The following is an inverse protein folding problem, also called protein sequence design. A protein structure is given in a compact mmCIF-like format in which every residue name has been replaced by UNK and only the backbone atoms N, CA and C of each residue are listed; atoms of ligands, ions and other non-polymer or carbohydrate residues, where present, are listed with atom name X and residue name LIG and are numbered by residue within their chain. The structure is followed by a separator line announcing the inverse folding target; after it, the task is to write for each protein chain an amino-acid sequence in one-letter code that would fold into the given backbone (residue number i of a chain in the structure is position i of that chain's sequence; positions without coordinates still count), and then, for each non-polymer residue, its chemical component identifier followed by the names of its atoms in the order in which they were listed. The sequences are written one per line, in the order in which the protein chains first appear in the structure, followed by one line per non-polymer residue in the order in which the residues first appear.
data_IF_966900887400
#
_entry.id   IF_966900887400
#
_cell.length_a   1.000
_cell.length_b   1.000
_cell.length_c   1.000
_cell.angle_alpha   90.00
_cell.angle_beta   90.00
_cell.angle_gamma   90.00
#
_symmetry.space_group_name_H-M   'P 1'
#
loop_
_entity.id
_entity.type
_entity.pdbx_description
1 polymer ?
#
# COMPACT_ATOMS: atom_id res chain seq x y z
N UNK A 1 32.53 -5.17 1.65
CA UNK A 1 32.82 -6.48 0.08
C UNK A 1 31.54 -6.62 0.25
N UNK A 2 30.63 -6.55 -0.89
CA UNK A 2 29.66 -6.96 -0.96
C UNK A 2 29.88 -8.26 -2.35
N UNK A 3 29.83 -9.37 -1.54
CA UNK A 3 30.26 -10.64 -2.30
C UNK A 3 28.53 -11.00 -3.12
N UNK A 4 28.39 -10.76 -3.83
CA UNK A 4 27.07 -11.11 -4.75
C UNK A 4 26.66 -12.41 -4.48
N UNK A 5 25.70 -13.10 -3.82
CA UNK A 5 25.57 -14.69 -3.54
C UNK A 5 25.23 -14.93 -4.76
N UNK A 6 25.43 -16.08 -5.17
CA UNK A 6 24.83 -17.26 -6.57
C UNK A 6 23.52 -16.71 -6.58
N UNK A 7 22.62 -16.32 -8.06
CA UNK A 7 21.04 -16.35 -8.14
C UNK A 7 20.82 -17.50 -7.72
N UNK A 8 20.61 -18.65 -7.43
CA UNK A 8 19.83 -19.68 -6.74
C UNK A 8 20.11 -19.68 -5.68
N UNK A 9 20.48 -19.37 -5.03
CA UNK A 9 20.69 -19.59 -3.27
C UNK A 9 20.08 -18.42 -2.69
N UNK A 10 20.29 -16.98 -3.74
CA UNK A 10 19.49 -16.19 -3.26
C UNK A 10 17.72 -15.91 -3.77
N UNK A 11 17.51 -16.94 -4.21
CA UNK A 11 15.90 -17.63 -4.84
C UNK A 11 15.31 -18.16 -3.61
N UNK A 12 16.48 -19.50 -3.06
CA UNK A 12 16.03 -20.20 -1.89
C UNK A 12 16.17 -19.18 -0.60
N UNK A 13 16.88 -18.50 -0.28
CA UNK A 13 16.69 -17.27 0.59
C UNK A 13 15.44 -16.93 1.02
N UNK A 14 14.99 -16.81 -0.49
CA UNK A 14 13.94 -15.35 -0.58
C UNK A 14 12.70 -16.32 -0.25
N UNK A 15 12.41 -17.40 -0.81
CA UNK A 15 11.13 -18.42 -0.60
C UNK A 15 11.30 -18.84 0.93
N UNK A 16 12.65 -18.76 1.93
CA UNK A 16 12.12 -19.16 3.29
C UNK A 16 11.95 -18.09 3.89
N UNK A 17 12.14 -16.29 3.47
CA UNK A 17 11.94 -15.40 4.23
C UNK A 17 10.85 -14.67 3.54
N UNK A 18 10.17 -14.51 2.55
CA UNK A 18 9.26 -14.39 1.84
C UNK A 18 8.11 -15.09 1.77
N UNK A 19 6.79 -14.46 2.42
CA UNK A 19 5.22 -14.96 1.66
C UNK A 19 4.54 -14.35 1.04
N UNK A 20 4.10 -15.06 0.15
CA UNK A 20 3.05 -13.84 -1.04
C UNK A 20 1.43 -14.76 -1.00
N UNK A 21 0.64 -13.84 -0.69
CA UNK A 21 -0.10 -14.18 -0.90
C UNK A 21 -1.11 -12.89 -1.65
N UNK A 22 -2.16 -13.81 -2.39
CA UNK A 22 -3.06 -12.62 -2.89
C UNK A 22 -3.77 -12.23 -1.80
N UNK A 23 -4.60 -10.70 -1.83
CA UNK A 23 -6.01 -10.50 -2.11
C UNK A 23 -6.72 -10.22 -2.39
N UNK A 24 -7.39 -10.58 -2.95
CA UNK A 24 -8.23 -10.34 -4.30
C UNK A 24 -9.69 -8.99 -3.59
N UNK A 25 -9.89 -9.55 -3.00
CA UNK A 25 -11.18 -8.55 -2.36
C UNK A 25 -10.67 -8.16 -0.66
N UNK A 26 -11.65 -6.89 -0.29
CA UNK A 26 -10.78 -6.59 0.88
C UNK A 26 -11.44 -7.34 2.37
N UNK A 27 -12.32 -8.24 2.19
CA UNK A 27 -12.56 -9.43 2.88
C UNK A 27 -11.38 -10.12 3.02
N UNK A 28 -11.03 -10.64 2.26
CA UNK A 28 -9.91 -11.69 2.49
C UNK A 28 -8.35 -11.38 2.82
N UNK A 29 -7.85 -10.09 2.31
CA UNK A 29 -7.20 -8.84 2.96
C UNK A 29 -7.36 -8.80 4.80
N UNK A 30 -8.67 -8.61 4.99
CA UNK A 30 -8.85 -8.49 6.56
C UNK A 30 -8.55 -9.88 7.62
N UNK A 31 -8.82 -11.05 6.70
CA UNK A 31 -9.07 -11.94 6.63
C UNK A 31 -7.46 -12.63 7.15
N UNK A 32 -6.72 -12.83 6.12
CA UNK A 32 -5.38 -12.92 6.24
C UNK A 32 -4.46 -11.79 7.08
N UNK A 33 -4.93 -10.83 7.21
CA UNK A 33 -4.25 -9.66 8.34
C UNK A 33 -4.62 -10.60 9.96
N UNK A 34 -6.24 -10.85 10.07
CA UNK A 34 -6.27 -11.77 11.36
C UNK A 34 -5.53 -12.91 11.58
N UNK A 35 -5.69 -13.88 10.66
CA UNK A 35 -4.50 -14.76 11.00
C UNK A 35 -3.43 -14.68 11.21
N UNK A 36 -2.72 -14.11 10.25
CA UNK A 36 -1.37 -13.08 10.57
C UNK A 36 -1.32 -12.84 12.16
N UNK A 37 -2.35 -12.01 12.77
CA UNK A 37 -2.23 -11.51 14.15
C UNK A 37 -2.00 -12.68 14.97
N UNK A 38 -3.24 -13.32 14.81
CA UNK A 38 -3.63 -14.50 15.86
C UNK A 38 -1.48 -15.57 15.65
N UNK A 39 -1.42 -15.73 14.14
CA UNK A 39 0.05 -16.61 14.41
C UNK A 39 1.53 -15.31 15.14
N UNK A 40 1.69 -13.90 15.07
CA UNK A 40 2.54 -13.29 15.66
C UNK A 40 1.99 -13.35 17.11
N UNK A 41 0.78 -13.05 17.69
CA UNK A 41 0.05 -13.45 18.93
C UNK A 41 0.41 -15.08 19.74
N UNK A 42 0.65 -15.70 18.49
CA UNK A 42 0.86 -17.55 19.38
C UNK A 42 2.28 -17.49 20.35
N UNK A 43 2.36 -17.98 21.32
CA UNK A 43 2.96 -18.12 22.43
C UNK A 43 4.05 -19.20 21.64
N UNK A 44 3.89 -20.35 20.67
CA UNK A 44 5.32 -20.71 19.98
C UNK A 44 5.09 -20.38 18.22
N UNK A 45 5.34 -19.36 17.68
CA UNK A 45 5.19 -19.15 16.41
C UNK A 45 6.61 -18.98 15.77
N UNK A 46 5.81 -19.90 14.23
CA UNK A 46 6.98 -20.39 13.52
C UNK A 46 7.89 -19.54 12.80
N UNK A 47 8.95 -20.05 12.54
CA UNK A 47 10.77 -19.60 12.53
C UNK A 47 9.94 -18.20 11.51
N UNK A 48 9.17 -18.72 11.01
CA UNK A 48 8.70 -17.30 9.64
C UNK A 48 8.09 -16.04 10.51
N UNK A 49 7.17 -16.26 11.79
CA UNK A 49 6.40 -15.39 11.93
C UNK A 49 7.22 -14.41 13.05
N UNK A 50 8.23 -15.42 13.70
CA UNK A 50 9.14 -15.08 14.90
C UNK A 50 9.88 -13.95 14.33
N UNK A 51 10.41 -14.14 13.08
CA UNK A 51 11.32 -13.73 12.34
C UNK A 51 11.27 -12.51 11.05
N UNK A 52 9.48 -12.47 11.46
CA UNK A 52 8.68 -11.08 10.22
C UNK A 52 9.17 -9.66 10.93
N UNK A 53 9.77 -8.53 10.07
CA UNK A 53 9.70 -7.58 10.22
C UNK A 53 9.31 -6.30 9.41
N UNK A 54 8.91 -6.49 8.15
CA UNK A 54 7.71 -6.29 7.07
C UNK A 54 6.61 -6.62 6.77
N UNK A 55 5.18 -6.23 6.63
CA UNK A 55 4.26 -6.30 5.85
C UNK A 55 4.52 -5.54 4.53
N UNK A 56 3.76 -6.06 3.63
CA UNK A 56 3.54 -5.11 1.71
C UNK A 56 2.30 -5.62 1.54
N UNK A 57 1.87 -4.57 1.75
CA UNK A 57 0.41 -4.54 0.68
C UNK A 57 0.41 -4.09 -0.13
N UNK A 58 0.54 -4.75 -1.23
CA UNK A 58 0.96 -4.14 -2.80
C UNK A 58 -1.07 -3.64 -3.73
N UNK A 59 -1.45 -2.27 -3.22
CA UNK A 59 -2.57 -1.80 -3.90
C UNK A 59 -3.58 -1.78 -3.13
N UNK A 60 -3.62 -1.65 -2.18
CA UNK A 60 -4.90 -1.76 -0.84
C UNK A 60 -6.19 -1.19 -1.80
N UNK A 61 -5.92 -0.07 -2.90
CA UNK A 61 -7.38 0.60 -3.93
C UNK A 61 -7.65 -0.82 -4.67
N UNK A 62 -6.89 -1.82 -4.99
CA UNK A 62 -7.42 -2.52 -5.51
C UNK A 62 -8.41 -3.70 -5.29
N UNK A 63 -8.19 -4.26 -4.10
CA UNK A 63 -8.87 -4.38 -3.23
C UNK A 63 -10.53 -3.90 -2.67
N UNK A 64 -9.92 -2.59 -2.21
CA UNK A 64 -10.87 -1.88 -2.05
C UNK A 64 -12.14 -1.36 -3.06
N UNK A 65 -11.85 -1.54 -4.79
CA UNK A 65 -13.05 -1.30 -5.79
C UNK A 65 -13.25 -2.50 -6.25
N UNK A 66 -12.63 -4.02 -5.77
CA UNK A 66 -13.30 -4.94 -6.12
C UNK A 66 -14.41 -5.14 -5.41
N UNK A 67 -14.48 -4.68 -4.23
CA UNK A 67 -15.16 -5.05 -2.87
C UNK A 67 -16.85 -4.07 -3.18
N UNK A 68 -16.08 -2.45 -3.97
CA UNK A 68 -16.72 -1.57 -3.86
C UNK A 68 -17.88 -1.61 -4.70
N UNK A 69 -18.31 -2.30 -5.76
CA UNK A 69 -19.62 -2.74 -6.43
C UNK A 69 -20.87 -3.53 -5.85
N UNK A 70 -20.06 -4.13 -4.77
CA UNK A 70 -21.87 -4.63 -3.60
C UNK A 70 -21.49 -4.46 -2.51
N UNK A 71 -21.01 -3.60 -1.99
CA UNK A 71 -20.89 -2.50 -0.83
C UNK A 71 -21.52 -1.86 -0.80
N UNK A 72 -22.25 -1.49 0.72
CA UNK A 72 -22.85 0.28 0.66
C UNK A 72 -21.91 0.87 1.24
N UNK A 73 -21.80 2.46 0.98
CA UNK A 73 -20.98 3.03 1.58
C UNK A 73 -20.50 2.94 3.10
N UNK A 74 -21.58 2.75 4.13
CA UNK A 74 -21.41 2.68 5.52
C UNK A 74 -20.38 1.13 5.61
N UNK A 75 -21.11 0.17 4.67
CA UNK A 75 -20.05 -1.11 4.76
C UNK A 75 -18.91 -0.90 4.40
N UNK A 76 -18.54 -0.37 3.41
CA UNK A 76 -16.95 -0.18 3.33
C UNK A 76 -16.30 0.82 3.83
N UNK A 77 -17.09 1.47 4.48
CA UNK A 77 -16.51 2.51 5.51
C UNK A 77 -15.78 1.92 6.83
N UNK A 78 -16.81 1.28 7.02
CA UNK A 78 -16.56 0.01 8.32
C UNK A 78 -15.50 -0.83 8.37
N UNK A 79 -15.00 -1.66 7.00
CA UNK A 79 -14.17 -2.63 6.59
C UNK A 79 -13.18 -1.66 6.46
N UNK A 80 -13.08 -0.76 5.59
CA UNK A 80 -11.77 0.40 5.97
C UNK A 80 -11.22 0.76 6.87
N UNK A 81 -12.07 0.85 8.50
CA UNK A 81 -11.92 1.39 9.43
C UNK A 81 -11.11 -0.21 10.55
N UNK A 82 -11.41 -1.14 10.16
CA UNK A 82 -11.16 -2.68 10.47
C UNK A 82 -9.85 -2.83 10.04
N UNK A 83 -9.58 -2.49 8.71
CA UNK A 83 -8.40 -3.11 8.33
C UNK A 83 -7.31 -1.73 8.57
N UNK A 84 -7.57 -0.73 9.05
CA UNK A 84 -6.77 0.18 9.24
C UNK A 84 -6.41 -0.04 11.09
N UNK A 85 -7.55 -0.42 11.92
CA UNK A 85 -7.11 -1.13 13.27
C UNK A 85 -5.87 -2.59 13.02
N UNK A 86 -6.41 -3.64 12.55
CA UNK A 86 -5.19 -4.27 12.13
C UNK A 86 -4.17 -4.38 11.67
N UNK A 87 -3.64 -3.39 11.04
CA UNK A 87 -2.57 -2.54 10.62
C UNK A 87 -1.70 -2.37 11.51
N UNK A 88 -2.56 -0.87 12.47
CA UNK A 88 -2.04 -0.72 13.69
C UNK A 88 -1.69 -2.02 14.79
N UNK A 89 -2.15 -2.62 15.00
CA UNK A 89 -2.11 -3.74 15.72
C UNK A 89 -0.71 -4.61 14.92
N UNK A 90 -0.71 -5.09 13.89
CA UNK A 90 0.60 -5.67 13.39
C UNK A 90 1.48 -4.37 13.49
N UNK A 91 1.71 -3.19 13.35
CA UNK A 91 2.88 -2.45 13.55
C UNK A 91 3.19 -2.46 15.27
N UNK A 92 2.30 -1.52 15.72
CA UNK A 92 2.68 -1.46 17.58
C UNK A 92 2.44 -2.94 18.53
N UNK A 93 1.32 -3.26 18.39
CA UNK A 93 1.38 -4.46 19.25
C UNK A 93 2.80 -5.54 19.18
N UNK A 94 3.07 -5.81 17.76
CA UNK A 94 3.99 -6.98 17.10
C UNK A 94 5.32 -6.15 16.34
N UNK A 95 5.53 -4.89 16.44
CA UNK A 95 6.88 -4.05 16.08
C UNK A 95 7.02 -4.54 14.51
N UNK A 96 6.02 -4.76 14.24
CA UNK A 96 6.29 -4.74 12.36
C UNK A 96 6.06 -4.06 11.47
N UNK A 97 7.10 -3.73 10.84
CA UNK A 97 6.40 -2.15 9.84
C UNK A 97 5.34 -2.74 8.66
N UNK A 98 4.61 -1.66 8.44
CA UNK A 98 3.84 -1.96 7.50
C UNK A 98 4.14 -0.72 6.58
N UNK A 99 4.04 -1.43 4.94
CA UNK A 99 4.45 -0.71 4.09
C UNK A 99 3.03 -0.87 3.12
N UNK A 100 1.92 0.55 2.71
CA UNK A 100 1.22 0.16 1.93
C UNK A 100 1.23 1.09 0.26
N UNK A 101 0.78 0.47 -0.74
CA UNK A 101 0.88 1.03 -1.41
C UNK A 101 -0.74 1.12 -2.32
N UNK A 102 -0.80 3.09 -2.39
CA UNK A 102 -2.46 3.03 -3.36
C UNK A 102 -1.95 3.99 -4.50
N UNK A 103 -3.15 3.82 -4.96
CA UNK A 103 -3.22 4.57 -6.23
C UNK A 103 -3.42 6.04 -6.26
N UNK A 104 -3.05 7.19 -7.53
CA UNK A 104 -3.43 8.10 -7.34
C UNK A 104 -4.65 8.74 -8.42
N UNK A 105 -5.51 9.11 -8.24
CA UNK A 105 -6.89 8.87 -9.09
C UNK A 105 -6.69 10.72 -9.29
N UNK A 106 -7.59 10.82 -10.57
CA UNK A 106 -8.04 12.04 -10.70
C UNK A 106 -8.72 12.63 -9.75
N UNK A 107 -8.60 13.97 -9.35
CA UNK A 107 -9.04 15.16 -8.72
C UNK A 107 -10.33 15.90 -9.06
N UNK A 108 -11.63 15.30 -9.00
CA UNK A 108 -12.71 15.44 -9.68
C UNK A 108 -13.25 16.86 -10.57
N UNK A 109 -12.46 17.92 -9.68
CA UNK A 109 -12.76 19.22 -9.92
C UNK A 109 -12.47 20.23 -11.10
N UNK A 110 -12.01 19.09 -11.88
CA UNK A 110 -10.62 19.93 -13.15
C UNK A 110 -11.51 19.42 -14.54
N UNK A 111 -13.51 18.98 -14.21
CA UNK A 111 -13.83 18.78 -15.41
C UNK A 111 -14.30 20.24 -16.31
N UNK A 112 -14.32 21.35 -15.30
CA UNK A 112 -14.83 22.58 -15.54
C UNK A 112 -13.31 23.65 -15.77
N UNK A 113 -12.23 23.20 -15.41
CA UNK A 113 -11.28 24.04 -15.25
C UNK A 113 -10.00 24.39 -16.47
N UNK A 114 -10.17 25.24 -17.20
CA UNK A 114 -9.77 25.53 -18.34
C UNK A 114 -8.49 25.49 -18.29
N UNK A 115 -7.93 25.75 -17.23
CA UNK A 115 -6.49 25.31 -17.00
C UNK A 115 -5.76 23.97 -17.43
N UNK A 116 -6.68 23.27 -17.43
CA UNK A 116 -6.48 21.50 -17.54
C UNK A 116 -5.87 20.84 -18.90
N UNK A 117 -6.66 22.28 -20.39
CA UNK A 117 -6.27 22.09 -21.53
C UNK A 117 -4.94 22.29 -22.11
N UNK A 118 -3.92 22.74 -21.28
CA UNK A 118 -2.51 22.95 -21.67
C UNK A 118 -1.97 22.40 -21.19
N UNK A 119 -1.52 20.87 -21.24
CA UNK A 119 -0.65 20.07 -20.73
C UNK A 119 0.24 20.18 -19.11
N UNK A 120 -0.76 20.90 -18.55
CA UNK A 120 -0.29 20.70 -17.02
C UNK A 120 -0.16 19.53 -16.38
N UNK A 121 0.13 18.72 -15.94
CA UNK A 121 -0.05 17.70 -15.20
C UNK A 121 -1.40 17.79 -13.86
N UNK A 122 -2.32 16.93 -14.36
CA UNK A 122 -3.70 17.05 -13.92
C UNK A 122 -3.43 16.43 -12.24
N UNK A 123 -3.80 17.31 -11.78
CA UNK A 123 -4.18 17.15 -10.21
C UNK A 123 -4.45 15.89 -9.48
N UNK A 124 -3.63 14.85 -9.12
CA UNK A 124 -4.19 13.93 -8.30
C UNK A 124 -4.19 13.63 -7.06
N UNK A 125 -5.30 12.74 -6.37
CA UNK A 125 -5.21 12.81 -5.02
C UNK A 125 -5.61 11.22 -5.03
N UNK A 126 -4.55 11.15 -3.27
CA UNK A 126 -4.79 9.80 -3.22
C UNK A 126 -6.04 8.65 -3.30
N UNK A 127 -6.35 7.23 -3.53
CA UNK A 127 -7.76 7.34 -4.00
C UNK A 127 -8.49 6.66 -2.95
N UNK A 128 -7.46 6.00 -1.39
CA UNK A 128 -8.24 5.66 -0.50
C UNK A 128 -8.80 6.69 0.50
N UNK A 129 -8.60 7.88 -0.08
CA UNK A 129 -9.43 9.61 0.02
C UNK A 129 -8.84 10.08 1.46
N UNK A 130 -9.45 11.22 1.90
CA UNK A 130 -8.93 11.94 3.32
C UNK A 130 -8.95 11.13 4.47
N UNK A 131 -9.76 10.37 4.87
CA UNK A 131 -9.93 9.14 5.99
C UNK A 131 -8.97 8.32 6.16
N UNK A 132 -7.99 8.39 5.36
CA UNK A 132 -6.75 7.55 5.62
C UNK A 132 -5.24 8.36 6.07
N UNK A 133 -5.81 9.40 5.55
CA UNK A 133 -4.64 10.43 5.54
C UNK A 133 -4.13 10.85 6.89
N UNK A 134 -4.61 11.07 7.63
CA UNK A 134 -4.53 11.53 9.15
C UNK A 134 -4.37 9.95 10.20
N UNK A 135 -4.44 9.07 9.38
CA UNK A 135 -4.39 7.35 9.98
C UNK A 135 -2.84 6.81 9.56
N UNK A 136 -2.11 7.94 8.62
CA UNK A 136 -0.66 6.95 8.20
C UNK A 136 0.51 7.30 8.80
N UNK A 137 1.00 7.35 9.21
CA UNK A 137 2.97 7.89 10.47
C UNK A 137 3.47 8.44 8.92
N UNK A 138 3.70 8.29 8.17
CA UNK A 138 4.30 8.62 6.85
C UNK A 138 3.73 8.27 5.88
N UNK A 139 3.62 9.26 4.50
CA UNK A 139 3.19 9.29 3.53
C UNK A 139 4.22 9.91 2.39
N UNK A 140 4.89 8.73 1.43
CA UNK A 140 5.24 9.11 0.06
C UNK A 140 4.50 9.44 -1.18
N UNK A 141 5.00 10.36 -1.43
CA UNK A 141 3.86 10.99 -3.29
C UNK A 141 5.29 10.40 -4.22
N UNK A 142 4.94 9.50 -5.02
CA UNK A 142 5.73 9.45 -6.17
C UNK A 142 5.51 9.97 -7.44
N UNK A 143 6.20 10.97 -8.00
CA UNK A 143 5.72 11.42 -9.28
C UNK A 143 7.37 11.49 -10.20
N UNK A 144 7.17 11.90 -11.28
CA UNK A 144 8.04 12.31 -12.31
C UNK A 144 8.66 13.24 -12.08
N UNK A 145 10.15 13.17 -12.22
CA UNK A 145 10.86 14.28 -12.26
C UNK A 145 10.20 15.50 -13.08
N UNK A 146 10.41 16.86 -13.04
CA UNK A 146 10.27 17.51 -14.35
C UNK A 146 10.99 17.70 -15.53
N UNK A 147 10.46 17.42 -16.36
CA UNK A 147 11.60 16.87 -17.34
C UNK A 147 12.51 18.79 -17.59
N UNK A 148 13.64 18.65 -17.72
CA UNK A 148 14.51 19.62 -17.66
C UNK A 148 14.53 19.92 -19.30
N UNK A 149 13.36 20.60 -19.59
CA UNK A 149 13.39 21.62 -21.12
C UNK A 149 14.55 22.56 -20.68
N UNK A 150 15.18 22.69 -21.01
CA UNK A 150 17.11 23.57 -21.63
C UNK A 150 16.46 24.51 -22.71
N UNK A 151 15.14 25.19 -22.38
CA UNK A 151 15.01 26.25 -23.37
C UNK A 151 16.73 27.12 -23.39
N UNK A 152 17.56 26.66 -23.92
CA UNK A 152 19.00 27.32 -24.29
C UNK A 152 17.80 28.53 -25.27
N UNK A 153 18.04 29.53 -24.22
CA UNK A 153 17.63 30.98 -24.99
C UNK A 153 18.94 30.96 -25.23
N UNK A 154 19.43 31.44 -26.73
CA UNK A 154 20.42 32.04 -27.46
C UNK A 154 19.89 33.83 -27.53
N UNK A 155 20.82 34.42 -27.44
CA UNK A 155 20.65 35.97 -27.12
C UNK A 155 22.36 36.19 -27.15
#
# INVERSE_FOLDING_TARGET
GLTSLPKATRTAFLEARLRVATAPQLLSLIRQLEDLIANLASTSPDAFHASLRLVVIDCVFSAVVAEGAALSKSAAGAQLARLQLLLRTVASQHRVAVLMTNLAVPAASNEDDPAAAAGAPRATKPALGVAWQHKTDVRLQLGEAPSSSSSSSSC
#
